data_IF_179260979116
#
_entry.id   IF_179260979116
#
_cell.length_a   1.000
_cell.length_b   1.000
_cell.length_c   1.000
_cell.angle_alpha   90.00
_cell.angle_beta   90.00
_cell.angle_gamma   90.00
#
_symmetry.space_group_name_H-M   'P 1'
#
loop_
_entity.id
_entity.type
_entity.pdbx_description
1 polymer ?
#
# COMPACT_ATOMS: atom_id res chain seq x y z
N UNK A 1 2.89 16.19 8.98
CA UNK A 1 3.09 14.64 7.85
C UNK A 1 2.73 13.72 9.26
N UNK A 2 1.68 13.03 9.14
CA UNK A 2 0.93 12.66 10.11
C UNK A 2 1.66 11.17 10.67
N UNK A 3 2.11 11.37 11.54
CA UNK A 3 3.32 9.99 12.04
C UNK A 3 2.79 8.51 11.44
N UNK A 4 3.73 8.26 10.86
CA UNK A 4 3.80 6.65 9.73
C UNK A 4 3.92 5.82 11.07
N UNK A 5 3.64 5.72 11.96
CA UNK A 5 3.20 4.57 13.08
C UNK A 5 1.98 4.39 13.09
N UNK A 6 1.36 5.56 13.55
CA UNK A 6 -0.34 6.12 13.69
C UNK A 6 -1.16 5.46 12.51
N UNK A 7 -1.68 4.50 12.93
CA UNK A 7 -2.56 3.81 11.99
C UNK A 7 -3.90 4.04 12.02
N UNK A 8 -4.35 4.90 13.16
CA UNK A 8 -5.63 5.34 13.35
C UNK A 8 -6.61 5.66 12.38
N UNK A 9 -7.80 5.90 12.78
CA UNK A 9 -8.67 6.80 12.01
C UNK A 9 -8.85 6.87 10.55
N UNK A 10 -7.82 6.18 9.54
CA UNK A 10 -7.49 6.09 8.23
C UNK A 10 -7.57 4.85 7.59
N UNK A 11 -7.85 4.70 6.58
CA UNK A 11 -7.60 3.13 5.56
C UNK A 11 -6.22 3.82 4.53
N UNK A 12 -5.55 3.12 4.80
CA UNK A 12 -4.30 2.82 3.77
C UNK A 12 -4.57 2.14 2.14
N UNK A 13 -3.87 2.60 1.45
CA UNK A 13 -4.06 1.39 0.07
C UNK A 13 -3.74 0.31 0.11
N UNK A 14 -2.85 0.13 1.03
CA UNK A 14 -2.25 -1.52 1.68
C UNK A 14 -3.33 -2.49 2.33
N UNK A 15 -4.30 -1.59 3.13
CA UNK A 15 -5.46 -1.83 4.07
C UNK A 15 -6.20 -2.96 3.35
N UNK A 16 -6.44 -2.58 1.66
CA UNK A 16 -7.34 -3.32 0.71
C UNK A 16 -7.57 -4.31 1.10
N UNK A 17 -6.64 -5.33 1.53
CA UNK A 17 -6.91 -6.96 1.65
C UNK A 17 -7.11 -7.01 2.86
N UNK A 18 -7.68 -6.26 3.42
CA UNK A 18 -8.18 -6.30 5.53
C UNK A 18 -9.80 -6.21 5.10
N UNK A 19 -10.01 -5.09 4.06
CA UNK A 19 -11.33 -4.84 3.80
C UNK A 19 -12.07 -5.26 2.66
N UNK A 20 -11.71 -5.92 1.74
CA UNK A 20 -12.05 -6.83 0.81
C UNK A 20 -12.01 -8.64 1.62
N UNK A 21 -11.50 -8.58 2.56
CA UNK A 21 -11.11 -9.69 3.25
C UNK A 21 -12.51 -10.11 3.99
N UNK A 22 -12.53 -11.45 4.62
CA UNK A 22 -13.04 -11.93 6.01
C UNK A 22 -12.94 -11.25 7.18
N UNK A 23 -14.17 -10.22 7.65
CA UNK A 23 -14.15 -9.78 8.61
C UNK A 23 -14.27 -10.54 10.01
N UNK A 24 -14.81 -11.75 9.81
CA UNK A 24 -14.75 -12.54 11.02
C UNK A 24 -13.37 -13.27 11.71
N UNK A 25 -12.14 -13.29 10.74
CA UNK A 25 -10.95 -13.48 11.05
C UNK A 25 -10.33 -13.01 12.52
N UNK A 26 -9.63 -13.45 13.42
CA UNK A 26 -8.47 -13.10 13.95
C UNK A 26 -7.49 -11.51 13.55
N UNK A 27 -7.66 -12.05 12.47
CA UNK A 27 -6.29 -11.51 11.70
C UNK A 27 -7.10 -9.66 11.54
N UNK A 28 -8.14 -9.76 10.91
CA UNK A 28 -8.88 -8.63 10.80
C UNK A 28 -9.38 -8.14 12.04
N UNK A 29 -9.42 -8.44 13.23
CA UNK A 29 -9.54 -8.07 14.22
C UNK A 29 -8.70 -7.15 15.14
N UNK A 30 -7.88 -8.12 14.98
CA UNK A 30 -6.40 -7.32 15.41
C UNK A 30 -5.90 -5.99 14.42
N UNK A 31 -6.10 -5.71 13.04
CA UNK A 31 -6.42 -4.71 12.51
C UNK A 31 -7.23 -3.97 12.79
N UNK A 32 -8.68 -4.23 13.09
CA UNK A 32 -9.59 -3.46 13.14
C UNK A 32 -8.73 -2.85 14.64
N UNK A 33 -8.85 -3.05 15.77
CA UNK A 33 -8.21 -2.72 17.31
C UNK A 33 -7.16 -1.38 16.56
N UNK A 34 -6.36 -1.62 15.39
CA UNK A 34 -5.46 -0.31 15.09
C UNK A 34 -6.11 0.50 14.72
N UNK A 35 -6.74 0.11 14.01
CA UNK A 35 -7.93 1.37 13.33
C UNK A 35 -8.58 2.13 14.20
N UNK A 36 -8.80 1.87 15.63
CA UNK A 36 -9.50 2.80 16.27
C UNK A 36 -8.57 2.98 17.71
N UNK A 37 -7.31 2.91 17.35
CA UNK A 37 -6.32 3.17 18.33
C UNK A 37 -6.68 2.08 19.44
N UNK A 38 -6.73 1.18 19.51
CA UNK A 38 -6.53 0.55 20.95
C UNK A 38 -5.45 0.10 20.91
N UNK A 39 -4.81 -0.55 20.01
CA UNK A 39 -3.46 -1.49 19.70
C UNK A 39 -2.57 -0.49 18.87
N UNK A 40 -1.06 -0.46 19.40
CA UNK A 40 -0.52 0.20 18.26
C UNK A 40 0.24 -1.02 17.18
N UNK A 41 0.52 -0.71 15.76
CA UNK A 41 1.33 -1.66 15.62
C UNK A 41 2.81 -1.72 15.24
N UNK A 42 3.78 -2.38 15.27
CA UNK A 42 4.85 -2.25 15.18
C UNK A 42 5.99 -3.28 15.36
N UNK A 43 6.02 -4.35 14.33
CA UNK A 43 7.17 -5.49 14.04
C UNK A 43 7.58 -4.64 12.59
N UNK A 44 9.27 -4.55 12.68
CA UNK A 44 9.90 -4.13 11.30
C UNK A 44 10.77 -5.39 11.56
N UNK A 45 10.63 -6.41 10.39
CA UNK A 45 11.77 -7.20 10.20
C UNK A 45 12.77 -7.01 9.24
N UNK A 46 14.12 -7.75 9.42
CA UNK A 46 15.72 -7.29 8.76
C UNK A 46 14.99 -6.36 6.99
N UNK A 47 13.99 -7.57 6.46
CA UNK A 47 13.85 -7.33 4.94
C UNK A 47 12.80 -6.32 4.87
N UNK A 48 12.02 -5.78 5.75
CA UNK A 48 11.31 -4.54 5.52
C UNK A 48 12.16 -3.17 5.56
N UNK A 49 13.42 -3.58 6.64
CA UNK A 49 14.45 -1.95 6.77
C UNK A 49 14.90 -2.13 5.51
N UNK A 50 15.62 -2.95 4.84
CA UNK A 50 16.49 -3.19 3.77
C UNK A 50 15.31 -2.49 3.00
N UNK A 51 14.22 -3.05 2.49
CA UNK A 51 13.29 -2.25 1.56
C UNK A 51 12.71 -0.86 1.46
N UNK A 52 12.87 -0.22 2.92
CA UNK A 52 12.82 1.11 3.25
C UNK A 52 14.20 1.83 2.78
N UNK A 53 15.46 1.22 3.39
CA UNK A 53 16.41 2.14 2.80
C UNK A 53 16.43 2.13 1.15
N UNK A 54 16.61 0.66 0.50
CA UNK A 54 16.70 0.83 -1.23
C UNK A 54 15.49 1.46 -1.69
N UNK A 55 14.26 1.60 -1.22
CA UNK A 55 13.53 2.42 -1.97
C UNK A 55 13.40 3.43 -2.54
N UNK A 56 14.42 4.73 -2.08
CA UNK A 56 14.24 5.60 -2.96
C UNK A 56 15.98 5.69 -3.77
N UNK A 57 16.09 4.89 -3.66
CA UNK A 57 17.47 4.70 -4.72
C UNK A 57 17.04 3.47 -6.17
N UNK A 58 15.88 3.09 -5.94
CA UNK A 58 15.11 2.46 -6.75
C UNK A 58 14.53 3.39 -7.68
N UNK A 59 13.59 4.46 -6.35
CA UNK A 59 12.67 4.98 -7.49
C UNK A 59 13.58 6.13 -8.38
N UNK A 60 14.65 6.80 -7.83
CA UNK A 60 15.49 7.20 -8.61
C UNK A 60 15.98 6.36 -9.91
N UNK A 61 16.62 5.13 -10.03
CA UNK A 61 17.02 4.16 -10.48
C UNK A 61 15.51 4.22 -12.06
N UNK A 62 14.56 4.43 -11.79
CA UNK A 62 13.66 4.30 -12.36
C UNK A 62 12.99 5.92 -13.21
N UNK A 63 13.51 6.80 -12.60
CA UNK A 63 12.83 8.24 -12.45
C UNK A 63 11.69 8.27 -12.27
N UNK A 64 12.00 7.94 -11.10
CA UNK A 64 9.99 8.65 -10.36
C UNK A 64 10.37 10.46 -9.71
N UNK A 65 9.69 10.97 -10.45
CA UNK A 65 9.46 12.72 -9.92
C UNK A 65 9.25 13.21 -8.72
N UNK A 66 8.60 12.17 -7.86
CA UNK A 66 8.12 13.04 -6.35
C UNK A 66 8.47 11.30 -5.50
N UNK A 67 9.17 11.33 -4.94
CA UNK A 67 9.21 10.19 -3.60
C UNK A 67 8.03 10.96 -2.00
N UNK A 68 7.06 9.43 -1.52
CA UNK A 68 7.07 9.91 -0.47
C UNK A 68 5.87 10.81 0.17
N UNK A 69 4.75 10.90 -1.34
CA UNK A 69 3.55 11.12 -1.40
C UNK A 69 1.91 11.10 -0.69
N UNK A 70 1.97 11.60 -0.01
CA UNK A 70 0.67 11.37 0.64
C UNK A 70 -0.64 12.16 0.62
N UNK A 71 -1.91 11.23 -0.07
CA UNK A 71 -2.82 11.73 -0.58
C UNK A 71 -3.92 11.14 0.85
N UNK A 72 -4.90 12.37 1.24
CA UNK A 72 -5.73 12.02 2.08
C UNK A 72 -7.02 12.53 1.33
N UNK A 73 -8.20 11.69 1.47
CA UNK A 73 -9.44 11.67 1.10
C UNK A 73 -10.50 11.25 2.34
N UNK A 74 -10.85 12.41 3.11
CA UNK A 74 -11.96 12.41 4.36
C UNK A 74 -13.28 11.86 4.07
N UNK A 75 -13.37 11.67 2.86
CA UNK A 75 -14.88 11.07 2.17
C UNK A 75 -14.98 10.29 2.68
N UNK A 76 -14.01 8.97 2.65
CA UNK A 76 -13.95 7.46 2.41
C UNK A 76 -13.13 7.32 4.33
N UNK A 77 -12.37 8.59 4.66
CA UNK A 77 -11.37 8.27 5.77
C UNK A 77 -9.96 7.16 5.44
N UNK A 78 -9.71 7.58 3.96
CA UNK A 78 -8.60 7.33 3.40
C UNK A 78 -7.20 8.13 3.17
N UNK A 79 -6.40 7.32 3.50
CA UNK A 79 -4.98 7.94 3.70
C UNK A 79 -4.24 6.83 2.51
N UNK A 80 -3.85 7.89 1.60
CA UNK A 80 -3.24 6.35 0.04
C UNK A 80 -1.73 7.45 0.43
N UNK A 81 -0.42 6.55 0.67
CA UNK A 81 1.05 6.65 0.67
C UNK A 81 1.32 6.73 -0.73
N UNK A 82 2.35 6.95 -1.20
CA UNK A 82 2.85 6.75 -2.57
C UNK A 82 4.29 6.54 -2.59
N UNK A 83 5.31 5.87 -2.66
CA UNK A 83 5.93 5.38 -2.46
C UNK A 83 7.23 6.57 -3.66
N UNK A 84 6.87 6.05 -4.98
CA UNK A 84 6.87 7.19 -5.93
C UNK A 84 5.73 7.66 -6.66
N UNK A 85 5.71 9.22 -7.02
CA UNK A 85 4.74 9.26 -7.68
C UNK A 85 5.05 10.63 -9.03
N UNK A 86 3.71 10.42 -10.12
CA UNK A 86 4.06 12.14 -10.81
C UNK A 86 2.66 11.74 -11.43
N UNK A 87 2.34 12.96 -12.36
CA UNK A 87 1.42 13.48 -13.18
C UNK A 87 0.95 11.76 -13.64
N UNK A 88 -0.24 11.74 -13.81
CA UNK A 88 -0.75 10.62 -14.48
C UNK A 88 0.31 9.35 -14.48
N UNK A 89 1.09 9.03 -13.04
CA UNK A 89 1.95 8.26 -12.91
C UNK A 89 1.88 7.81 -11.45
N UNK A 90 1.93 6.40 -11.21
CA UNK A 90 2.33 5.65 -9.66
C UNK A 90 3.72 4.45 -9.31
N UNK A 91 4.65 4.67 -9.10
CA UNK A 91 5.39 3.89 -9.15
C UNK A 91 5.10 3.39 -7.47
N UNK A 92 5.24 1.93 -7.22
CA UNK A 92 5.18 1.15 -6.22
C UNK A 92 6.43 0.15 -5.89
N UNK A 93 7.57 0.33 -4.96
CA UNK A 93 8.54 -0.49 -4.82
C UNK A 93 8.30 -1.73 -3.93
N UNK A 94 9.04 -3.05 -4.98
CA UNK A 94 8.62 -4.01 -3.84
C UNK A 94 10.18 -5.01 -3.60
N UNK A 95 10.33 -5.01 -2.61
CA UNK A 95 11.83 -5.69 -2.34
C UNK A 95 11.74 -7.26 -1.82
N UNK A 96 12.92 -8.72 -2.67
CA UNK A 96 12.37 -9.54 -2.63
C UNK A 96 13.79 -10.36 -2.63
N UNK A 97 14.02 -11.51 -1.82
CA UNK A 97 15.39 -12.15 -1.93
C UNK A 97 15.59 -12.40 -3.73
N UNK A 98 16.92 -12.35 -4.00
CA UNK A 98 17.31 -12.44 -5.55
C UNK A 98 16.90 -14.12 -6.04
N UNK A 99 17.19 -14.97 -5.18
CA UNK A 99 16.76 -16.18 -4.78
C UNK A 99 15.40 -17.01 -5.21
N UNK A 100 14.34 -16.12 -5.31
CA UNK A 100 12.97 -15.99 -5.06
C UNK A 100 12.63 -15.53 -6.47
N UNK A 101 11.11 -15.94 -7.19
CA UNK A 101 10.55 -15.13 -8.28
C UNK A 101 9.69 -13.97 -7.64
N UNK A 102 9.60 -12.92 -8.12
CA UNK A 102 8.73 -12.31 -7.71
C UNK A 102 7.11 -12.32 -8.45
N UNK A 103 6.20 -12.23 -7.61
CA UNK A 103 4.79 -12.43 -8.07
C UNK A 103 4.17 -11.42 -7.60
N UNK A 104 3.07 -10.60 -8.43
CA UNK A 104 2.57 -9.39 -8.17
C UNK A 104 1.05 -10.59 -7.28
N UNK A 105 1.10 -10.54 -5.57
CA UNK A 105 0.16 -11.04 -5.00
C UNK A 105 -1.03 -10.19 -5.12
N UNK A 106 -2.14 -10.96 -4.68
CA UNK A 106 -3.56 -10.10 -4.67
C UNK A 106 -3.50 -9.09 -4.17
N UNK A 107 -2.78 -9.20 -2.41
CA UNK A 107 -2.70 -7.70 -1.85
C UNK A 107 -2.04 -6.70 -2.53
N UNK A 108 -0.85 -6.90 -3.43
CA UNK A 108 -0.07 -6.06 -4.18
C UNK A 108 -1.35 -5.38 -5.06
N UNK A 109 -1.46 -6.67 -5.86
CA UNK A 109 -2.82 -5.53 -6.90
C UNK A 109 -3.82 -5.13 -6.25
N UNK A 110 -4.31 -5.20 -5.17
CA UNK A 110 -5.80 -4.69 -4.30
C UNK A 110 -4.90 -3.38 -4.13
N UNK A 111 -3.74 -3.22 -3.37
CA UNK A 111 -2.95 -1.92 -2.55
C UNK A 111 -3.08 -0.60 -4.23
N UNK A 112 -2.40 -1.34 -5.74
CA UNK A 112 -2.49 -0.64 -6.35
C UNK A 112 -3.52 -0.26 -6.99
N UNK A 113 -4.44 -0.86 -7.28
CA UNK A 113 -5.94 -0.45 -7.63
C UNK A 113 -6.38 0.66 -6.92
N UNK A 114 -5.97 0.58 -5.36
CA UNK A 114 -6.63 1.57 -4.79
C UNK A 114 -5.46 3.04 -4.67
N UNK A 115 -4.06 2.85 -4.75
CA UNK A 115 -3.33 4.24 -5.21
C UNK A 115 -3.91 4.49 -6.57
N UNK A 116 -4.47 3.81 -7.60
CA UNK A 116 -4.86 4.48 -9.29
C UNK A 116 -6.45 5.17 -8.79
N UNK A 117 -6.95 4.81 -8.10
CA UNK A 117 -8.14 5.39 -7.70
C UNK A 117 -7.60 6.63 -6.71
N UNK A 118 -6.81 6.61 -5.97
CA UNK A 118 -6.32 8.44 -5.14
C UNK A 118 -5.71 8.99 -6.45
N UNK A 119 -5.34 8.60 -7.33
CA UNK A 119 -4.63 9.47 -8.29
C UNK A 119 -5.88 9.79 -9.51
N UNK A 120 -6.48 9.08 -10.06
CA UNK A 120 -7.79 9.49 -10.14
C UNK A 120 -8.81 10.54 -9.70
N UNK A 121 -8.79 10.13 -7.97
CA UNK A 121 -9.76 11.07 -7.72
C UNK A 121 -8.98 12.83 -7.66
N UNK A 122 -7.83 12.74 -7.11
CA UNK A 122 -6.86 13.94 -7.71
C UNK A 122 -6.95 14.52 -8.78
N UNK A 123 -6.52 13.94 -9.47
CA UNK A 123 -5.85 14.06 -11.00
C UNK A 123 -7.21 14.30 -12.71
N UNK A 124 -8.58 13.63 -11.82
CA UNK A 124 -9.68 13.49 -12.75
C UNK A 124 -8.87 12.83 -13.93
N UNK A 125 -7.64 11.71 -13.93
CA UNK A 125 -6.82 11.17 -15.10
C UNK A 125 -6.36 9.74 -14.32
N UNK A 126 -6.88 8.84 -14.99
CA UNK A 126 -6.72 7.59 -14.70
C UNK A 126 -4.47 7.52 -15.33
N UNK A 127 -4.20 6.88 -14.00
CA UNK A 127 -2.66 7.11 -14.10
C UNK A 127 -2.15 5.40 -14.56
N UNK A 128 -1.05 5.54 -15.11
CA UNK A 128 -0.38 4.17 -15.24
C UNK A 128 0.69 4.06 -13.98
N UNK A 129 0.53 2.41 -13.18
CA UNK A 129 0.79 2.05 -12.31
C UNK A 129 1.71 0.95 -12.52
N UNK A 130 2.76 1.35 -12.03
CA UNK A 130 3.94 0.19 -11.91
C UNK A 130 4.17 -0.41 -10.19
N UNK A 131 4.39 -1.61 -10.22
CA UNK A 131 5.03 -2.33 -9.16
C UNK A 131 6.49 -2.60 -10.11
N UNK A 132 7.75 -1.93 -9.14
CA UNK A 132 8.69 -2.16 -9.59
C UNK A 132 9.36 -3.89 -8.56
N UNK A 133 9.74 -4.26 -9.35
CA UNK A 133 10.68 -5.50 -8.21
C UNK A 133 12.02 -5.16 -8.12
N UNK A 134 12.92 -5.34 -7.19
CA UNK A 134 14.06 -5.51 -7.11
C UNK A 134 14.56 -6.85 -5.99
N UNK A 135 15.06 -7.48 -6.58
CA UNK A 135 16.25 -8.69 -6.12
C UNK A 135 17.44 -8.05 -5.12
N UNK A 136 17.21 -8.35 -3.83
CA UNK A 136 18.16 -8.21 -2.82
C UNK A 136 18.60 -9.75 -2.41
N UNK A 137 20.24 -9.45 -2.65
CA UNK A 137 21.09 -9.99 -2.63
C UNK A 137 21.52 -10.58 -0.88
N UNK A 138 22.26 -11.91 -0.11
CA UNK A 138 22.39 -11.55 0.94
C UNK A 138 23.66 -10.33 1.51
N UNK A 139 24.54 -9.45 0.17
CA UNK A 139 25.01 -8.58 0.95
C UNK A 139 24.70 -7.12 0.42
N UNK A 140 23.19 -6.78 0.12
CA UNK A 140 22.44 -6.26 0.28
C UNK A 140 21.34 -6.56 1.51
N UNK A 141 21.65 -7.41 2.26
CA UNK A 141 21.08 -6.87 3.61
C UNK A 141 22.59 -6.78 4.62
N UNK A 142 23.46 -6.97 4.31
CA UNK A 142 24.83 -6.53 5.21
C UNK A 142 24.93 -5.05 5.03
N UNK A 143 25.05 -4.26 3.68
CA UNK A 143 25.28 -3.00 3.75
C UNK A 143 24.20 -2.47 3.06
N UNK A 144 22.76 -1.38 3.36
CA UNK A 144 22.00 -0.98 2.88
C UNK A 144 22.54 0.24 2.15
N UNK A 145 23.91 0.44 2.11
CA UNK A 145 24.07 1.65 0.82
C UNK A 145 25.14 1.77 -0.26
N UNK A 146 24.93 0.07 -0.57
CA UNK A 146 25.37 -0.22 -1.98
C UNK A 146 24.83 -0.09 -3.29
N UNK A 147 25.22 0.37 -4.58
CA UNK A 147 24.56 0.75 -5.41
C UNK A 147 23.45 0.42 -6.15
N UNK A 148 22.38 0.49 -6.61
CA UNK A 148 21.28 0.11 -7.53
C UNK A 148 21.89 -0.61 -8.51
N UNK A 149 21.63 -2.29 -8.85
CA UNK A 149 21.58 -2.63 -9.82
C UNK A 149 20.57 -2.51 -11.22
N UNK A 150 20.61 -1.90 -12.10
CA UNK A 150 19.37 -1.70 -12.75
C UNK A 150 19.03 -2.69 -13.30
N UNK A 151 19.47 -3.82 -13.40
CA UNK A 151 19.48 -5.20 -14.17
C UNK A 151 18.58 -6.07 -13.83
N UNK A 152 18.49 -5.82 -12.51
CA UNK A 152 17.90 -6.41 -11.08
C UNK A 152 15.75 -5.77 -10.94
N UNK A 153 15.97 -4.47 -11.58
CA UNK A 153 14.40 -3.96 -11.17
C UNK A 153 14.16 -4.49 -12.53
N UNK A 154 12.74 -4.88 -12.18
CA UNK A 154 11.73 -5.55 -13.12
C UNK A 154 10.72 -4.68 -13.09
N UNK A 155 9.56 -4.36 -13.97
CA UNK A 155 8.60 -3.56 -14.30
C UNK A 155 7.51 -4.55 -14.23
N UNK A 156 6.35 -4.25 -13.40
CA UNK A 156 5.15 -4.93 -13.51
C UNK A 156 3.93 -4.17 -13.32
N UNK A 157 3.28 -3.77 -14.74
CA UNK A 157 2.07 -2.90 -14.90
C UNK A 157 1.33 -3.58 -14.43
N UNK A 158 0.47 -2.03 -13.41
CA UNK A 158 -1.09 -2.46 -13.15
C UNK A 158 -2.20 -2.24 -13.58
N UNK A 159 -3.23 -3.08 -14.18
CA UNK A 159 -4.22 -2.83 -15.00
C UNK A 159 -5.56 -2.10 -13.54
N UNK A 160 -6.16 -1.22 -14.11
CA UNK A 160 -7.18 -0.66 -13.05
C UNK A 160 -8.45 -1.68 -13.58
N UNK A 161 -9.49 -1.28 -12.37
CA UNK A 161 -10.17 -2.37 -11.96
C UNK A 161 -11.37 -1.63 -11.24
N UNK A 162 -12.26 -0.95 -12.23
CA UNK A 162 -13.51 0.02 -11.58
C UNK A 162 -14.17 -1.25 -10.73
N UNK A 163 -15.05 -2.39 -11.34
CA UNK A 163 -15.66 -3.21 -10.44
C UNK A 163 -15.57 -3.47 -8.99
N UNK A 164 -13.87 -3.69 -8.88
CA UNK A 164 -13.18 -3.77 -7.56
C UNK A 164 -13.21 -2.44 -6.61
N UNK A 165 -12.99 -1.50 -7.04
CA UNK A 165 -12.98 0.01 -6.48
C UNK A 165 -14.39 0.28 -6.63
N UNK A 166 -15.97 0.16 -6.90
CA UNK A 166 -16.50 0.59 -6.71
C UNK A 166 -17.39 -0.42 -5.30
N UNK A 167 -16.66 -1.85 -5.51
CA UNK A 167 -17.19 -2.58 -4.22
C UNK A 167 -16.12 -2.16 -3.56
N UNK A 168 -14.69 -1.98 -3.08
CA UNK A 168 -13.63 -1.48 -2.44
C UNK A 168 -14.45 0.22 -1.39
N UNK A 169 -14.72 0.63 -2.44
CA UNK A 169 -15.61 2.14 -1.53
C UNK A 169 -17.01 1.96 -1.18
N UNK A 170 -17.49 1.26 -1.57
CA UNK A 170 -19.18 0.79 -0.63
C UNK A 170 -18.88 0.06 0.79
N UNK A 171 -17.53 -0.55 0.84
CA UNK A 171 -17.10 -1.44 2.05
C UNK A 171 -15.93 -0.53 2.92
N UNK A 172 -15.81 0.46 2.20
CA UNK A 172 -14.81 1.68 2.99
C UNK A 172 -15.52 2.20 3.82
N UNK A 173 -16.84 2.88 2.58
CA UNK A 173 -18.24 3.78 3.51
C UNK A 173 -18.80 3.19 5.16
N UNK A 174 -18.93 1.59 4.68
CA UNK A 174 -19.69 1.46 5.66
C UNK A 174 -18.70 1.29 7.11
N UNK A 175 -17.06 0.62 6.53
CA UNK A 175 -16.04 0.53 7.90
C UNK A 175 -15.89 2.19 8.90
N UNK A 176 -15.95 3.40 7.69
CA UNK A 176 -15.79 4.69 8.29
C UNK A 176 -17.06 4.44 9.18
N UNK A 177 -18.04 4.57 8.77
CA UNK A 177 -19.24 4.61 10.03
C UNK A 177 -19.20 4.02 11.21
N UNK A 178 -18.52 2.42 10.93
CA UNK A 178 -18.35 2.18 12.33
C UNK A 178 -17.24 2.35 13.23
N UNK A 179 -16.20 2.53 12.42
CA UNK A 179 -15.14 3.42 13.06
C UNK A 179 -15.15 4.28 13.69
N UNK A 180 -15.79 5.45 13.23
CA UNK A 180 -16.38 6.63 13.67
C UNK A 180 -17.44 6.58 15.03
N UNK A 181 -17.80 5.34 15.27
CA UNK A 181 -18.95 5.08 16.44
C UNK A 181 -18.10 4.14 17.69
N UNK A 182 -16.44 3.25 17.04
CA UNK A 182 -16.03 3.12 18.12
C UNK A 182 -16.51 1.77 18.08
N UNK A 183 -16.72 1.22 17.08
CA UNK A 183 -17.89 -0.68 16.97
C UNK A 183 -16.63 -1.27 16.58
N UNK A 184 -17.15 -2.47 16.69
CA UNK A 184 -16.91 -3.65 15.62
C UNK A 184 -17.82 -4.07 14.27
N UNK A 185 -17.36 -4.30 12.65
CA UNK A 185 -18.11 -3.83 11.94
C UNK A 185 -19.14 -5.72 12.09
N UNK A 186 -20.14 -6.05 11.52
CA UNK A 186 -20.62 -7.10 11.15
C UNK A 186 -20.17 -8.22 10.48
N UNK A 187 -19.62 -9.00 11.24
CA UNK A 187 -18.69 -10.30 10.10
C UNK A 187 -19.33 -10.51 8.77
N UNK A 188 -20.73 -10.78 8.81
CA UNK A 188 -21.63 -10.83 7.58
C UNK A 188 -22.14 -9.74 6.49
N UNK A 189 -21.34 -8.50 6.27
CA UNK A 189 -22.03 -7.75 6.04
C UNK A 189 -21.81 -8.14 4.32
N UNK A 190 -22.52 -7.77 3.54
CA UNK A 190 -22.94 -8.40 2.19
C UNK A 190 -22.86 -6.82 1.41
N UNK A 191 -22.47 -6.47 0.62
CA UNK A 191 -22.64 -5.50 -0.30
C UNK A 191 -23.83 -4.96 -1.25
#
# INVERSE_FOLDING_TARGET
MIDSNDRSGYFGASDASFIMGNWGTKTFKNWWLQKLGIVTGGYKSVAMNAGTYYEHAILDAVGSPRKDYQLIIPEYALRINYDGDGVGRVDEIKTHGIDKEFKVTKGYLMQARVQMFGKLYEEGKLPVHNIWSYGLTEEDYKDFFRPIDKARIKQNPITYDKAFIDLFLKRVTYLKGVMERGLFPNENYTV
#
